data_IF_148785274930
#
_entry.id   IF_148785274930
#
_cell.length_a   1.000
_cell.length_b   1.000
_cell.length_c   1.000
_cell.angle_alpha   90.00
_cell.angle_beta   90.00
_cell.angle_gamma   90.00
#
_symmetry.space_group_name_H-M   'P 1'
#
loop_
_entity.id
_entity.type
_entity.pdbx_description
1 polymer ?
#
# COMPACT_ATOMS: atom_id res chain seq x y z
N UNK A 1 -6.50 -0.52 13.37
CA UNK A 1 -7.22 -1.08 11.58
C UNK A 1 -6.32 -1.84 11.01
N UNK A 2 -6.83 -2.92 10.51
CA UNK A 2 -6.06 -3.68 9.58
C UNK A 2 -5.83 -2.65 8.19
N UNK A 3 -4.51 -2.66 8.06
CA UNK A 3 -4.22 -2.20 6.15
C UNK A 3 -4.75 -2.64 5.15
N UNK A 4 -5.26 -4.29 5.25
CA UNK A 4 -5.99 -4.92 3.98
C UNK A 4 -7.24 -4.24 3.75
N UNK A 5 -7.86 -3.57 4.54
CA UNK A 5 -9.05 -2.84 4.29
C UNK A 5 -9.10 -1.32 3.61
N UNK A 6 -8.01 -0.72 3.88
CA UNK A 6 -7.82 0.39 3.03
C UNK A 6 -7.27 -0.07 1.67
N UNK A 7 -6.46 -1.27 1.66
CA UNK A 7 -6.20 -1.73 0.16
C UNK A 7 -7.26 -1.80 -0.74
N UNK A 8 -8.50 -2.84 -0.30
CA UNK A 8 -9.57 -3.34 -0.87
C UNK A 8 -9.72 -2.36 -1.07
N UNK A 9 -9.93 -1.14 -0.30
CA UNK A 9 -10.64 0.34 -0.80
C UNK A 9 -10.15 0.84 -1.99
N UNK A 10 -8.75 0.99 -2.20
CA UNK A 10 -8.30 1.60 -3.30
C UNK A 10 -8.60 0.42 -4.17
N UNK A 11 -8.70 -0.91 -4.30
CA UNK A 11 -8.88 -1.68 -5.51
C UNK A 11 -10.41 -1.16 -5.90
N UNK A 12 -11.46 -1.28 -5.10
CA UNK A 12 -13.04 -0.97 -5.33
C UNK A 12 -12.79 0.85 -5.90
N UNK A 13 -12.04 1.46 -5.49
CA UNK A 13 -12.15 2.94 -5.81
C UNK A 13 -11.45 3.03 -7.07
N UNK A 14 -10.72 2.01 -7.87
CA UNK A 14 -10.38 1.76 -9.24
C UNK A 14 -10.72 1.14 -9.48
N UNK A 15 -11.83 0.26 -9.57
CA UNK A 15 -12.59 -0.64 -10.27
C UNK A 15 -13.68 0.50 -10.79
N UNK A 16 -14.01 1.73 -10.45
CA UNK A 16 -15.08 2.37 -10.93
C UNK A 16 -14.58 4.14 -11.35
N UNK A 17 -15.25 4.30 -12.42
CA UNK A 17 -14.96 5.93 -12.44
C UNK A 17 -16.33 6.89 -12.38
N UNK A 18 -17.36 6.90 -11.64
CA UNK A 18 -18.63 6.95 -10.89
C UNK A 18 -18.02 7.95 -9.97
N UNK A 19 -18.20 9.39 -9.80
CA UNK A 19 -17.97 9.77 -8.75
C UNK A 19 -19.17 9.80 -7.59
N UNK A 20 -20.29 9.26 -8.10
CA UNK A 20 -21.36 8.77 -6.63
C UNK A 20 -20.87 7.76 -6.16
N UNK A 21 -20.04 6.65 -7.05
CA UNK A 21 -19.99 5.02 -6.39
C UNK A 21 -18.10 5.27 -5.71
N UNK A 22 -17.22 6.39 -6.31
CA UNK A 22 -16.53 6.83 -5.39
C UNK A 22 -16.66 7.69 -3.96
N UNK A 23 -17.70 8.02 -3.98
CA UNK A 23 -17.78 8.87 -2.46
C UNK A 23 -18.52 7.79 -1.92
N UNK A 24 -19.33 7.13 -2.22
CA UNK A 24 -19.91 6.06 -1.21
C UNK A 24 -18.97 4.96 -0.56
N UNK A 25 -17.90 4.67 -1.54
CA UNK A 25 -17.12 3.42 -1.12
C UNK A 25 -16.12 4.31 0.08
N UNK A 26 -16.27 5.50 -0.19
CA UNK A 26 -15.08 6.36 0.81
C UNK A 26 -15.89 6.92 2.32
N UNK A 27 -16.98 6.71 2.05
CA UNK A 27 -18.25 6.74 3.12
C UNK A 27 -18.03 5.88 4.06
N UNK A 28 -18.28 4.74 3.11
CA UNK A 28 -18.10 3.11 3.51
C UNK A 28 -16.68 3.24 4.37
N UNK A 29 -15.52 2.88 4.01
CA UNK A 29 -14.65 3.22 4.68
C UNK A 29 -14.66 4.27 5.84
N UNK A 30 -14.90 5.41 5.88
CA UNK A 30 -14.93 6.28 7.14
C UNK A 30 -15.82 5.77 8.19
N UNK A 31 -16.92 5.32 7.99
CA UNK A 31 -17.61 4.20 8.70
C UNK A 31 -17.11 3.59 9.62
N UNK A 32 -16.09 2.21 9.16
CA UNK A 32 -15.57 1.60 9.02
C UNK A 32 -13.97 1.94 10.33
N UNK A 33 -13.77 3.26 9.49
CA UNK A 33 -12.52 3.95 10.43
C UNK A 33 -12.41 4.10 12.01
N UNK A 34 -12.04 3.64 12.75
CA UNK A 34 -11.65 3.99 14.23
C UNK A 34 -11.12 5.74 14.06
N UNK A 35 -11.79 5.99 15.04
CA UNK A 35 -11.39 7.32 15.46
C UNK A 35 -9.76 8.20 15.67
N UNK A 36 -8.84 6.92 16.33
CA UNK A 36 -7.45 7.33 16.27
C UNK A 36 -6.73 7.20 14.99
N UNK A 37 -7.38 6.68 14.04
CA UNK A 37 -6.61 6.40 12.60
C UNK A 37 -7.08 7.28 11.42
N UNK A 38 -8.17 7.74 11.85
CA UNK A 38 -8.63 8.54 11.08
C UNK A 38 -7.99 9.69 10.38
N UNK A 39 -7.07 10.82 11.37
CA UNK A 39 -6.33 11.35 10.59
C UNK A 39 -5.20 10.36 9.45
N UNK A 40 -4.65 9.19 9.90
CA UNK A 40 -3.51 8.70 9.12
C UNK A 40 -4.18 8.13 7.96
N UNK A 41 -5.14 8.12 7.77
CA UNK A 41 -6.05 7.44 6.64
C UNK A 41 -6.56 8.01 5.62
N UNK A 42 -6.96 9.54 6.18
CA UNK A 42 -6.62 11.00 4.94
C UNK A 42 -6.17 11.22 4.93
N UNK A 43 -4.70 11.03 5.07
CA UNK A 43 -3.83 11.45 4.50
C UNK A 43 -3.24 10.48 3.02
N UNK A 44 -3.88 9.18 4.02
CA UNK A 44 -2.97 7.97 2.79
C UNK A 44 -3.77 7.94 1.70
N UNK A 45 -5.33 8.27 1.56
CA UNK A 45 -5.97 8.26 0.67
C UNK A 45 -5.70 9.01 0.02
N UNK A 46 -4.80 10.14 -0.39
CA UNK A 46 -3.98 11.40 -0.94
C UNK A 46 -3.11 10.95 -1.68
N UNK A 47 -2.57 9.58 -0.86
CA UNK A 47 -0.73 9.26 -1.28
C UNK A 47 0.02 9.85 -0.20
N UNK A 48 -0.09 10.58 0.39
CA UNK A 48 0.71 10.99 1.52
C UNK A 48 0.73 10.67 3.16
N UNK A 49 1.81 10.93 3.45
CA UNK A 49 1.77 10.36 4.79
C UNK A 49 1.48 11.49 6.22
N UNK A 50 1.64 12.96 5.40
CA UNK A 50 1.73 14.27 6.13
C UNK A 50 1.23 15.05 5.33
N UNK A 51 0.57 16.25 6.18
CA UNK A 51 -0.01 17.29 5.23
C UNK A 51 1.18 18.36 4.45
N UNK A 52 1.29 18.59 3.69
CA UNK A 52 2.44 19.48 2.69
C UNK A 52 2.97 20.32 3.28
N UNK A 53 2.49 21.15 4.18
CA UNK A 53 3.33 22.39 5.63
C UNK A 53 4.35 21.90 5.98
N UNK A 54 4.31 20.53 6.44
CA UNK A 54 5.41 19.94 7.14
C UNK A 54 6.51 19.34 6.13
N UNK A 55 6.22 19.62 4.81
CA UNK A 55 7.22 19.05 3.97
C UNK A 55 7.84 17.74 3.78
N UNK A 56 6.97 16.92 4.99
CA UNK A 56 7.35 15.08 4.82
C UNK A 56 7.53 14.09 3.66
N UNK A 57 8.26 14.44 2.71
CA UNK A 57 8.21 13.46 1.79
C UNK A 57 8.77 11.60 2.46
N UNK A 58 7.93 10.64 1.53
CA UNK A 58 8.91 9.00 1.85
C UNK A 58 10.08 9.09 1.36
N UNK A 59 10.57 9.79 0.38
CA UNK A 59 12.06 9.42 -0.21
C UNK A 59 12.30 8.26 -0.61
N UNK A 60 11.31 7.05 -0.59
CA UNK A 60 11.17 6.04 -1.68
C UNK A 60 11.36 5.95 -3.52
N UNK A 61 13.10 5.58 -3.52
CA UNK A 61 13.09 5.54 -5.39
C UNK A 61 12.37 4.12 -5.15
N UNK A 62 12.21 3.79 -6.50
CA UNK A 62 11.51 2.94 -7.17
C UNK A 62 12.81 1.30 -7.46
N UNK A 63 14.27 1.59 -7.42
CA UNK A 63 15.14 0.55 -7.26
C UNK A 63 15.33 0.72 -5.43
N UNK A 64 15.21 1.03 -4.35
CA UNK A 64 14.86 0.85 -3.59
C UNK A 64 13.37 0.08 -2.93
N UNK A 65 12.42 0.47 -3.69
CA UNK A 65 11.31 -0.48 -3.18
C UNK A 65 11.67 -2.17 -4.13
N UNK A 66 12.21 -2.06 -4.94
CA UNK A 66 12.84 -3.30 -5.58
C UNK A 66 13.97 -3.89 -5.04
N UNK A 67 14.43 -3.41 -4.36
CA UNK A 67 15.42 -4.13 -3.11
C UNK A 67 14.38 -4.91 -2.08
N UNK A 68 13.71 -3.96 -1.58
CA UNK A 68 12.99 -4.32 -0.42
C UNK A 68 11.76 -5.46 -0.69
N UNK A 69 11.43 -5.43 -2.03
CA UNK A 69 10.38 -6.08 -2.60
C UNK A 69 11.30 -7.91 -2.96
N UNK A 70 12.48 -7.92 -3.30
CA UNK A 70 13.44 -8.90 -3.60
C UNK A 70 13.61 -9.55 -2.28
N UNK A 71 14.33 -8.93 -1.02
CA UNK A 71 14.59 -8.71 0.17
C UNK A 71 13.26 -9.88 0.87
N UNK A 72 12.13 -9.40 0.96
CA UNK A 72 10.93 -9.63 1.39
C UNK A 72 9.98 -11.06 0.88
N UNK A 73 10.30 -11.15 -0.74
CA UNK A 73 9.87 -12.19 -1.14
C UNK A 73 10.66 -13.22 -1.16
N UNK A 74 12.34 -13.32 -1.10
CA UNK A 74 13.06 -13.89 -1.60
C UNK A 74 13.57 -14.20 -3.24
N UNK A 75 12.56 -13.46 -3.96
CA UNK A 75 13.02 -13.86 -5.28
C UNK A 75 13.58 -12.67 -5.58
N UNK A 76 14.71 -13.35 -6.62
CA UNK A 76 15.91 -12.02 -7.31
C UNK A 76 15.31 -11.06 -7.78
N UNK A 77 16.07 -9.94 -7.90
CA UNK A 77 15.41 -8.32 -8.06
C UNK A 77 15.01 -8.42 -9.78
N UNK A 78 16.05 -9.26 -10.71
CA UNK A 78 16.09 -9.00 -12.45
C UNK A 78 14.50 -9.77 -12.32
N UNK A 79 13.93 -10.45 -11.55
CA UNK A 79 12.98 -11.36 -12.22
C UNK A 79 11.70 -10.17 -11.59
N UNK A 80 11.76 -9.36 -10.55
CA UNK A 80 10.95 -8.01 -10.29
C UNK A 80 10.96 -6.89 -11.46
N UNK A 81 12.39 -6.56 -11.63
CA UNK A 81 12.14 -5.58 -12.77
C UNK A 81 11.53 -6.62 -13.95
N UNK A 82 11.53 -7.96 -14.66
CA UNK A 82 11.44 -8.07 -15.69
C UNK A 82 9.60 -8.25 -15.82
N UNK A 83 9.04 -8.30 -14.24
CA UNK A 83 7.50 -8.06 -14.05
C UNK A 83 7.18 -6.60 -14.27
N UNK A 84 8.08 -5.82 -14.00
CA UNK A 84 7.93 -4.39 -13.58
C UNK A 84 7.59 -3.89 -15.50
N UNK A 85 8.76 -4.41 -16.03
CA UNK A 85 9.12 -4.11 -17.43
C UNK A 85 8.28 -4.49 -18.18
N UNK A 86 6.82 -5.20 -18.07
CA UNK A 86 5.82 -6.15 -18.30
C UNK A 86 4.82 -5.29 -17.94
N UNK A 87 4.54 -4.91 -16.66
CA UNK A 87 2.98 -4.26 -16.29
C UNK A 87 3.18 -2.84 -16.67
N UNK A 88 4.56 -2.09 -16.27
CA UNK A 88 4.40 -0.54 -16.15
C UNK A 88 4.23 -0.18 -14.65
N UNK A 89 3.66 -1.15 -13.66
CA UNK A 89 2.98 -0.87 -12.51
C UNK A 89 4.24 -1.51 -11.40
N UNK A 90 4.28 -0.78 -10.59
CA UNK A 90 5.16 -1.61 -9.77
C UNK A 90 4.58 -2.02 -8.54
N UNK A 91 3.50 -1.39 -8.24
CA UNK A 91 2.70 -2.05 -7.06
C UNK A 91 2.13 -3.27 -7.80
N UNK A 92 1.81 -3.12 -8.91
CA UNK A 92 1.15 -5.00 -9.65
C UNK A 92 2.18 -6.20 -9.69
N UNK A 93 3.45 -5.84 -9.88
CA UNK A 93 4.55 -6.15 -9.84
C UNK A 93 4.65 -6.90 -8.85
N UNK A 94 4.64 -5.97 -7.66
CA UNK A 94 4.87 -6.33 -6.06
C UNK A 94 3.97 -7.29 -5.74
N UNK A 95 2.66 -7.23 -5.78
CA UNK A 95 1.66 -8.53 -5.54
C UNK A 95 1.96 -9.62 -6.36
N UNK A 96 1.85 -9.47 -7.91
CA UNK A 96 2.52 -10.94 -8.32
C UNK A 96 3.54 -11.80 -7.88
N UNK A 97 4.98 -10.47 -7.43
CA UNK A 97 5.50 -11.59 -6.68
C UNK A 97 5.81 -12.24 -5.27
N UNK A 98 5.07 -11.53 -4.53
CA UNK A 98 4.72 -11.44 -3.18
C UNK A 98 3.56 -12.61 -3.15
N UNK A 99 2.66 -12.98 -4.12
CA UNK A 99 2.33 -14.26 -4.31
C UNK A 99 2.81 -15.90 -4.36
N UNK A 100 4.24 -15.39 -4.69
CA UNK A 100 5.39 -16.89 -5.39
C UNK A 100 6.09 -16.60 -4.26
N UNK A 101 5.85 -15.84 -3.18
CA UNK A 101 6.98 -15.71 -2.13
C UNK A 101 7.60 -17.52 -1.29
N UNK A 102 8.88 -17.16 -1.65
CA UNK A 102 9.13 -18.56 -0.91
C UNK A 102 9.67 -18.89 0.83
N UNK A 103 9.93 -17.53 0.84
CA UNK A 103 10.42 -17.60 2.18
C UNK A 103 8.96 -17.30 3.27
N UNK A 104 8.85 -18.18 4.47
CA UNK A 104 7.60 -17.86 5.04
C UNK A 104 8.68 -17.24 6.50
N UNK A 105 7.77 -16.33 6.81
CA UNK A 105 8.23 -15.71 7.96
C UNK A 105 7.98 -16.19 8.68
N UNK A 106 8.34 -16.62 10.55
CA UNK A 106 8.47 -17.53 11.62
C UNK A 106 6.93 -16.90 12.18
N UNK A 107 6.92 -15.79 12.12
CA UNK A 107 5.74 -15.21 12.42
C UNK A 107 5.35 -14.16 11.29
N UNK A 108 3.48 -13.86 12.02
CA UNK A 108 3.01 -13.64 10.93
C UNK A 108 1.98 -12.55 11.65
N UNK A 109 2.82 -11.56 11.69
CA UNK A 109 1.98 -9.80 12.86
C UNK A 109 1.40 -9.69 12.13
N UNK A 110 -0.22 -8.78 12.42
CA UNK A 110 -1.24 -8.10 11.42
C UNK A 110 -0.34 -6.81 10.82
N UNK A 111 -0.78 -6.52 9.57
CA UNK A 111 -0.39 -5.18 9.18
C UNK A 111 -1.34 -4.46 9.42
N UNK A 112 -1.18 -3.13 10.31
CA UNK A 112 -2.05 -2.67 11.14
C UNK A 112 -1.68 -0.83 10.06
N UNK A 113 -2.90 -0.37 9.91
CA UNK A 113 -2.47 1.12 9.80
C UNK A 113 -1.75 2.02 10.32
N UNK A 114 -1.78 1.80 11.52
CA UNK A 114 -0.80 2.36 12.61
C UNK A 114 0.84 1.81 12.17
N UNK A 115 0.57 0.51 12.09
CA UNK A 115 2.13 0.16 11.90
C UNK A 115 2.84 0.50 10.70
N UNK A 116 1.77 0.53 9.80
CA UNK A 116 2.70 0.49 8.09
C UNK A 116 2.87 2.32 8.09
N UNK A 117 1.93 3.36 9.25
CA UNK A 117 2.17 4.69 8.95
C UNK A 117 3.47 4.85 9.86
N UNK A 118 3.99 4.35 11.32
CA UNK A 118 5.24 4.58 11.46
C UNK A 118 5.90 3.74 10.91
N UNK A 119 6.37 2.96 9.86
CA UNK A 119 7.36 2.04 9.62
C UNK A 119 7.37 2.92 8.35
N UNK A 120 6.48 4.01 7.45
CA UNK A 120 6.96 5.14 6.66
C UNK A 120 7.28 6.01 6.89
N UNK A 121 7.20 6.76 8.56
CA UNK A 121 7.66 7.30 9.31
C UNK A 121 9.08 7.39 9.82
#
# INVERSE_FOLDING_TARGET
>A
MQYSILAEAFEKMESTRKRLELTQHLVELFEKTPHDVISKITYLLQGKLRPDFEGIELGVAEKLAMRAISKSSGIAIKKIEDEYNKGGDLGHAAAKILEQKTQTTFLVENITVERVYETLF
#
